data_IF_425955745902
#
_entry.id   IF_425955745902
#
_cell.length_a   1.000
_cell.length_b   1.000
_cell.length_c   1.000
_cell.angle_alpha   90.00
_cell.angle_beta   90.00
_cell.angle_gamma   90.00
#
_symmetry.space_group_name_H-M   'P 1'
#
loop_
_entity.id
_entity.type
_entity.pdbx_description
1 polymer ?
#
# COMPACT_ATOMS: atom_id res chain seq x y z
N UNK A 1 -25.45 -6.43 13.81
CA UNK A 1 -23.73 -6.39 13.40
C UNK A 1 -23.60 -7.60 14.63
N UNK A 2 -22.23 -7.91 14.35
CA UNK A 2 -21.26 -8.56 15.24
C UNK A 2 -20.27 -7.66 15.83
N UNK A 3 -20.03 -8.09 17.15
CA UNK A 3 -18.70 -6.63 17.93
C UNK A 3 -17.99 -6.41 17.62
N UNK A 4 -16.91 -5.78 17.41
CA UNK A 4 -15.67 -5.76 16.99
C UNK A 4 -14.99 -7.34 16.99
N UNK A 5 -14.88 -7.61 18.13
CA UNK A 5 -13.96 -9.09 18.71
C UNK A 5 -14.22 -10.38 17.82
N UNK A 6 -15.81 -10.50 18.04
CA UNK A 6 -16.56 -11.32 17.64
C UNK A 6 -16.41 -11.34 15.85
N UNK A 7 -16.40 -9.99 15.25
CA UNK A 7 -15.98 -9.95 13.97
C UNK A 7 -14.63 -10.34 13.28
N UNK A 8 -13.71 -9.56 14.29
CA UNK A 8 -12.02 -10.14 13.69
C UNK A 8 -11.37 -11.03 14.22
N UNK A 9 -12.15 -12.06 14.88
CA UNK A 9 -12.12 -13.67 15.35
C UNK A 9 -12.73 -14.40 14.21
N UNK A 10 -14.07 -14.16 13.62
CA UNK A 10 -14.29 -14.88 12.25
C UNK A 10 -13.46 -14.80 10.88
N UNK A 11 -13.52 -13.03 10.92
CA UNK A 11 -12.74 -12.97 9.56
C UNK A 11 -11.73 -13.29 9.75
N UNK A 12 -10.46 -13.28 9.95
CA UNK A 12 -9.09 -13.63 10.32
C UNK A 12 -9.18 -14.98 10.64
N UNK A 13 -9.77 -15.88 11.40
CA UNK A 13 -10.06 -17.08 11.40
C UNK A 13 -8.74 -18.64 11.03
N UNK A 14 -8.81 -17.78 9.56
CA UNK A 14 -7.55 -18.52 8.84
C UNK A 14 -6.62 -18.17 8.84
N UNK A 15 -6.11 -17.01 9.38
CA UNK A 15 -4.42 -16.26 9.31
C UNK A 15 -3.78 -17.12 10.43
N UNK A 16 -2.28 -17.57 10.72
CA UNK A 16 -1.94 -17.80 12.08
C UNK A 16 -2.03 -16.83 13.04
N UNK A 17 -2.40 -17.41 14.10
CA UNK A 17 -2.62 -16.87 15.48
C UNK A 17 -1.09 -15.89 16.03
N UNK A 18 -0.42 -16.13 15.86
CA UNK A 18 0.95 -15.29 15.71
C UNK A 18 1.11 -14.27 14.62
N UNK A 19 0.76 -14.18 13.59
CA UNK A 19 0.91 -13.41 12.68
C UNK A 19 -0.06 -12.70 13.68
N UNK A 20 -1.05 -12.30 13.67
CA UNK A 20 -2.50 -11.83 14.18
C UNK A 20 -1.93 -11.03 15.39
N UNK A 21 -1.26 -11.94 16.30
CA UNK A 21 -1.14 -11.01 17.42
C UNK A 21 0.67 -10.10 17.08
N UNK A 22 0.75 -10.11 16.01
CA UNK A 22 2.39 -9.44 16.10
C UNK A 22 1.66 -8.09 14.97
N UNK A 23 0.49 -7.88 14.35
CA UNK A 23 0.06 -7.11 13.68
C UNK A 23 -1.13 -6.34 13.83
N UNK A 24 -1.46 -6.78 15.18
CA UNK A 24 -3.03 -5.93 15.23
C UNK A 24 -2.95 -4.60 15.79
N UNK A 25 -1.70 -4.02 16.50
CA UNK A 25 -1.45 -2.89 16.59
C UNK A 25 -0.55 -2.03 15.82
N UNK A 26 -0.09 -3.14 14.97
CA UNK A 26 0.26 -2.06 13.68
C UNK A 26 -0.05 -0.98 12.92
N UNK A 27 0.76 0.14 12.86
CA UNK A 27 0.21 1.55 11.56
C UNK A 27 1.09 0.91 10.72
N UNK A 28 0.42 1.28 9.44
CA UNK A 28 1.17 1.54 8.30
C UNK A 28 0.89 2.56 7.22
N UNK A 29 1.69 3.31 6.87
CA UNK A 29 1.15 4.56 6.29
C UNK A 29 1.80 3.84 4.78
N UNK A 30 0.54 4.73 4.22
CA UNK A 30 0.11 4.00 2.38
C UNK A 30 0.49 6.01 1.75
N UNK A 31 1.89 6.10 1.47
CA UNK A 31 1.63 7.22 0.47
C UNK A 31 1.75 7.02 -0.94
N UNK A 32 0.13 7.70 -1.26
CA UNK A 32 -0.33 7.48 -2.40
C UNK A 32 -1.59 6.36 -2.52
N UNK A 33 -2.27 6.75 -3.18
CA UNK A 33 -3.80 5.72 -3.44
C UNK A 33 -4.51 5.60 -4.60
N UNK A 34 -3.02 5.63 -5.28
CA UNK A 34 -3.45 5.00 -6.72
C UNK A 34 -3.34 3.53 -6.95
N UNK A 35 -2.92 3.39 -8.49
CA UNK A 35 -2.75 1.74 -8.48
C UNK A 35 -1.90 0.59 -7.54
N UNK A 36 -0.81 1.02 -7.02
CA UNK A 36 -0.40 0.47 -6.12
C UNK A 36 -0.74 0.51 -4.64
N UNK A 37 -0.63 2.01 -4.18
CA UNK A 37 -1.24 2.34 -2.75
C UNK A 37 -2.80 1.57 -2.39
N UNK A 38 -3.65 1.88 -3.41
CA UNK A 38 -5.04 1.10 -3.11
C UNK A 38 -5.51 -0.32 -3.33
N UNK A 39 -4.46 -0.99 -4.03
CA UNK A 39 -4.33 -2.55 -3.73
C UNK A 39 -3.43 -2.82 -2.53
N UNK A 40 -2.76 -2.70 -2.06
CA UNK A 40 -1.84 -2.30 -0.97
C UNK A 40 -2.44 -2.35 0.24
N UNK A 41 -3.40 -1.58 0.01
CA UNK A 41 -4.33 -1.22 1.26
C UNK A 41 -5.66 -1.87 1.75
N UNK A 42 -6.14 -2.35 0.06
CA UNK A 42 -6.70 -3.44 0.13
C UNK A 42 -6.34 -5.03 0.73
N UNK A 43 -5.34 -5.41 0.49
CA UNK A 43 -4.27 -6.69 0.90
C UNK A 43 -3.86 -6.67 2.22
N UNK A 44 -3.66 -5.48 2.75
CA UNK A 44 -2.88 -5.24 4.12
C UNK A 44 -4.25 -5.83 4.90
N UNK A 45 -5.50 -5.01 4.87
CA UNK A 45 -6.43 -4.58 5.78
C UNK A 45 -7.41 -6.55 5.34
N UNK A 46 -7.13 -7.04 4.25
CA UNK A 46 -7.69 -8.32 4.19
C UNK A 46 -7.10 -9.28 5.15
N UNK A 47 -5.52 -9.15 5.22
CA UNK A 47 -4.43 -9.91 5.95
C UNK A 47 -4.51 -9.42 7.39
N UNK A 48 -5.17 -8.36 8.18
CA UNK A 48 -5.70 -8.66 9.57
C UNK A 48 -4.96 -7.13 10.00
N UNK A 49 -4.28 -6.28 9.44
CA UNK A 49 -3.75 -5.02 9.78
C UNK A 49 -5.28 -4.07 9.88
N UNK A 50 -4.94 -3.70 11.46
CA UNK A 50 -6.27 -2.96 11.57
C UNK A 50 -6.09 -1.01 11.61
N UNK A 51 -4.65 -0.33 11.54
CA UNK A 51 -4.30 0.82 11.40
C UNK A 51 -3.95 1.39 10.19
N UNK A 52 -4.23 2.23 9.70
CA UNK A 52 -3.44 3.01 8.18
C UNK A 52 -3.85 4.36 8.18
N UNK A 53 -2.26 5.35 7.86
CA UNK A 53 -2.67 6.31 7.22
C UNK A 53 -2.23 6.36 5.79
N UNK A 54 -3.46 7.23 5.32
CA UNK A 54 -3.31 6.93 3.60
C UNK A 54 -3.29 8.78 3.42
N UNK A 55 -2.62 8.97 2.63
CA UNK A 55 -2.55 10.08 1.93
C UNK A 55 -2.30 10.30 0.54
N UNK A 56 -3.34 11.29 -0.09
CA UNK A 56 -3.26 11.43 -1.16
C UNK A 56 -4.37 12.42 -1.99
N UNK A 57 -4.06 13.42 -2.93
CA UNK A 57 -4.22 14.57 -2.96
C UNK A 57 -5.49 14.42 -4.29
N UNK A 58 -5.44 13.40 -4.71
CA UNK A 58 -6.12 13.38 -6.05
C UNK A 58 -7.65 12.69 -6.48
N UNK A 59 -8.41 13.22 -6.87
CA UNK A 59 -9.98 12.12 -7.15
C UNK A 59 -9.96 11.41 -8.04
N UNK A 60 -10.62 10.27 -8.02
CA UNK A 60 -11.06 8.95 -8.74
C UNK A 60 -11.38 9.70 -9.92
N UNK A 61 -10.90 8.95 -11.06
CA UNK A 61 -10.81 9.50 -12.57
C UNK A 61 -11.56 8.50 -13.39
N UNK A 62 -11.96 8.42 -14.41
CA UNK A 62 -12.40 6.99 -15.26
C UNK A 62 -10.99 6.14 -15.53
N UNK A 63 -10.14 6.69 -16.13
CA UNK A 63 -9.06 6.02 -16.03
C UNK A 63 -8.34 5.66 -15.43
N UNK A 64 -8.55 5.07 -13.66
CA UNK A 64 -8.33 4.59 -12.95
C UNK A 64 -8.91 3.40 -12.47
N UNK A 65 -10.03 3.41 -13.05
CA UNK A 65 -10.86 2.20 -12.86
C UNK A 65 -10.06 1.06 -13.54
N UNK A 66 -9.25 0.99 -14.26
CA UNK A 66 -8.66 -0.19 -14.78
C UNK A 66 -7.62 -0.94 -14.14
N UNK A 67 -7.48 -0.28 -12.83
CA UNK A 67 -6.29 -0.82 -12.13
C UNK A 67 -5.67 -0.23 -10.66
N UNK A 68 -6.78 0.55 -10.34
CA UNK A 68 -6.82 1.03 -8.95
C UNK A 68 -8.48 0.15 -8.24
N UNK A 69 -8.30 0.14 -7.12
CA UNK A 69 -9.45 -0.62 -6.20
C UNK A 69 -10.86 0.42 -6.45
N UNK A 70 -10.85 1.18 -6.87
CA UNK A 70 -12.09 1.72 -7.35
C UNK A 70 -12.86 1.56 -8.33
N UNK A 71 -14.28 1.73 -8.22
CA UNK A 71 -15.35 1.72 -8.69
C UNK A 71 -16.34 2.69 -9.53
N UNK A 72 -17.07 2.92 -10.26
CA UNK A 72 -17.47 3.31 -11.16
C UNK A 72 -18.59 4.77 -10.38
N UNK A 73 -19.33 4.22 -9.45
CA UNK A 73 -19.49 5.04 -8.09
C UNK A 73 -18.76 6.15 -7.35
N UNK A 74 -17.53 5.34 -7.70
CA UNK A 74 -16.52 6.23 -6.73
C UNK A 74 -15.49 7.62 -7.44
N UNK A 75 -16.26 7.70 -9.03
CA UNK A 75 -15.80 8.62 -9.33
C UNK A 75 -15.79 10.31 -9.17
N UNK A 76 -14.95 11.16 -9.41
CA UNK A 76 -15.13 12.20 -8.73
C UNK A 76 -14.89 12.68 -7.26
N UNK A 77 -14.69 11.39 -6.18
CA UNK A 77 -14.40 11.87 -5.12
C UNK A 77 -13.07 11.43 -5.22
N UNK A 78 -12.56 11.98 -3.75
CA UNK A 78 -10.92 12.26 -3.55
C UNK A 78 -11.25 10.77 -2.99
N UNK A 79 -9.49 10.37 -3.67
CA UNK A 79 -9.16 8.75 -3.12
C UNK A 79 -9.38 8.26 -2.01
N UNK A 80 -8.63 9.11 -1.49
CA UNK A 80 -8.35 8.73 0.49
C UNK A 80 -10.14 7.99 1.17
N UNK A 81 -10.87 9.41 0.27
CA UNK A 81 -11.98 9.07 0.60
C UNK A 81 -13.25 7.73 0.35
N UNK A 82 -12.86 7.91 -1.02
CA UNK A 82 -13.38 6.41 -1.42
C UNK A 82 -12.05 5.15 -1.53
N UNK A 83 -11.51 5.40 -0.87
CA UNK A 83 -10.49 3.95 -0.59
C UNK A 83 -10.95 3.82 1.27
N UNK A 84 -11.13 4.45 1.96
CA UNK A 84 -11.61 4.58 3.18
C UNK A 84 -13.06 3.96 3.33
N UNK A 85 -13.82 3.91 1.94
CA UNK A 85 -15.15 3.79 2.18
C UNK A 85 -14.94 2.25 1.59
N UNK A 86 -14.22 1.85 0.49
CA UNK A 86 -13.77 0.49 0.55
C UNK A 86 -13.44 -0.40 1.53
N UNK A 87 -12.10 -0.32 2.19
CA UNK A 87 -11.27 -0.71 3.75
C UNK A 87 -12.72 -1.01 4.67
N UNK A 88 -13.62 0.04 4.95
CA UNK A 88 -14.51 -0.22 5.60
C UNK A 88 -15.65 -1.36 5.33
N UNK A 89 -15.82 -1.92 4.21
CA UNK A 89 -16.73 -2.49 3.64
C UNK A 89 -16.01 -4.23 3.58
N UNK A 90 -14.68 -4.07 4.06
CA UNK A 90 -13.71 -5.22 4.12
C UNK A 90 -13.89 -5.57 5.39
N UNK A 91 -13.40 -4.20 6.17
CA UNK A 91 -13.44 -4.06 8.30
C UNK A 91 -14.38 -3.21 8.42
N UNK A 92 -15.71 -3.17 8.83
CA UNK A 92 -16.13 -2.12 9.56
C UNK A 92 -15.33 -1.50 10.94
N UNK A 93 -14.54 -2.28 11.84
CA UNK A 93 -13.76 -1.68 12.44
C UNK A 93 -12.22 -1.10 12.27
N UNK A 94 -11.98 -0.91 10.99
CA UNK A 94 -10.56 -0.67 10.42
C UNK A 94 -10.51 0.75 10.89
N UNK A 95 -9.28 1.31 11.70
CA UNK A 95 -8.83 3.00 11.63
C UNK A 95 -7.69 3.33 10.80
N UNK A 96 -8.47 4.15 9.83
CA UNK A 96 -8.06 5.12 9.06
C UNK A 96 -7.93 6.05 9.95
N UNK A 97 -6.55 6.58 9.46
CA UNK A 97 -6.50 8.31 9.49
C UNK A 97 -6.44 8.67 7.90
N UNK A 98 -6.82 9.07 7.40
CA UNK A 98 -6.77 9.96 5.92
C UNK A 98 -6.04 11.19 5.65
N UNK A 99 -5.61 11.91 5.18
CA UNK A 99 -4.96 12.80 4.62
C UNK A 99 -5.28 13.08 3.23
N UNK A 100 -6.19 14.32 2.44
CA UNK A 100 -6.32 14.80 1.56
C UNK A 100 -5.36 15.89 1.04
N UNK A 101 -4.23 15.29 0.80
CA UNK A 101 -3.09 16.27 0.85
C UNK A 101 -1.74 16.29 -0.31
N UNK A 102 -1.14 16.67 -1.05
CA UNK A 102 -0.15 16.83 -1.67
C UNK A 102 0.86 16.01 -0.66
N UNK A 103 1.89 15.46 -0.90
CA UNK A 103 2.89 14.58 0.08
C UNK A 103 3.92 15.44 -0.58
N UNK A 104 5.01 15.81 0.24
CA UNK A 104 6.62 16.35 0.10
C UNK A 104 7.16 16.55 1.37
N UNK A 105 8.57 16.82 1.01
CA UNK A 105 9.37 16.71 2.30
C UNK A 105 8.94 17.59 3.64
N UNK A 106 7.83 18.91 3.46
CA UNK A 106 7.23 19.37 4.77
C UNK A 106 5.98 18.94 5.80
N UNK A 107 5.68 17.48 4.95
CA UNK A 107 4.76 16.92 5.63
C UNK A 107 4.70 15.29 5.64
N UNK A 108 5.96 14.80 5.08
CA UNK A 108 6.28 13.52 5.53
C UNK A 108 6.07 12.87 6.82
N UNK A 109 6.15 14.18 7.86
CA UNK A 109 6.13 13.46 9.28
C UNK A 109 4.86 13.09 9.59
N UNK A 110 3.29 13.12 8.98
CA UNK A 110 2.55 12.56 9.17
C UNK A 110 2.63 10.95 9.30
N UNK A 111 3.55 10.34 8.51
CA UNK A 111 4.06 8.64 9.20
C UNK A 111 5.01 8.98 10.01
N UNK A 112 5.42 9.54 10.87
CA UNK A 112 6.21 9.31 11.88
C UNK A 112 6.20 8.23 12.89
N UNK A 113 4.54 8.10 13.06
CA UNK A 113 4.44 6.69 14.13
C UNK A 113 3.71 5.56 13.61
N UNK A 114 4.24 5.52 11.98
CA UNK A 114 3.68 4.41 11.30
C UNK A 114 5.09 3.29 11.74
N UNK A 115 4.69 2.27 11.80
CA UNK A 115 5.98 1.01 11.71
C UNK A 115 6.61 1.01 10.38
N UNK A 116 6.07 0.70 9.50
CA UNK A 116 5.92 1.08 7.74
C UNK A 116 5.24 2.11 7.24
N UNK A 117 6.15 2.50 5.89
CA UNK A 117 5.74 2.70 5.46
C UNK A 117 5.80 2.48 3.41
N UNK A 118 4.67 1.85 2.84
CA UNK A 118 4.29 2.06 1.74
C UNK A 118 4.45 3.06 0.65
N UNK A 119 5.34 3.03 -0.13
CA UNK A 119 5.24 4.13 -1.15
C UNK A 119 4.96 3.13 -2.36
N UNK A 120 4.02 4.26 -2.51
CA UNK A 120 3.11 3.92 -4.09
C UNK A 120 2.78 5.36 -5.19
N UNK A 121 3.81 6.05 -5.01
CA UNK A 121 3.87 7.29 -6.34
C UNK A 121 4.28 6.47 -7.72
N UNK A 122 3.59 7.85 -8.38
CA UNK A 122 3.88 7.68 -9.53
C UNK A 122 5.31 8.53 -10.13
N UNK A 123 5.55 9.31 -10.23
CA UNK A 123 6.69 9.88 -9.68
C UNK A 123 8.15 9.45 -9.09
N UNK A 124 9.39 9.70 -9.89
CA UNK A 124 10.24 9.44 -9.65
C UNK A 124 10.96 10.10 -8.42
N UNK A 125 10.69 11.48 -8.87
CA UNK A 125 10.92 12.38 -7.93
C UNK A 125 10.56 12.50 -6.12
N UNK A 126 9.09 12.22 -6.33
CA UNK A 126 8.50 11.80 -4.86
C UNK A 126 8.52 10.92 -4.51
N UNK A 127 9.25 9.33 -5.17
CA UNK A 127 9.56 8.11 -4.18
C UNK A 127 10.98 8.68 -3.71
N UNK A 128 11.64 9.34 -4.44
CA UNK A 128 13.30 9.50 -4.17
C UNK A 128 12.77 10.50 -2.20
N UNK A 129 12.01 11.27 -2.56
CA UNK A 129 12.10 12.43 -1.58
C UNK A 129 11.46 11.19 0.04
N UNK A 130 10.45 10.64 -0.39
CA UNK A 130 10.31 9.87 0.54
C UNK A 130 10.99 8.56 1.08
N UNK A 131 11.71 8.16 0.14
CA UNK A 131 12.72 6.66 1.12
C UNK A 131 13.38 7.65 1.54
N UNK A 132 14.09 8.79 1.04
CA UNK A 132 15.15 9.27 1.70
C UNK A 132 14.77 9.88 3.36
N UNK A 133 13.68 10.39 3.19
CA UNK A 133 12.72 10.57 4.87
C UNK A 133 12.91 9.79 5.52
N UNK A 134 12.29 8.32 5.11
CA UNK A 134 11.87 7.00 5.67
C UNK A 134 13.98 6.16 6.16
N UNK A 135 15.08 6.41 5.36
CA UNK A 135 15.81 5.96 5.82
C UNK A 135 16.39 6.90 6.92
N UNK A 136 16.98 8.02 6.48
CA UNK A 136 16.57 9.13 7.63
C UNK A 136 16.33 8.61 8.71
N UNK A 137 14.99 8.56 9.41
CA UNK A 137 14.03 8.15 10.30
C UNK A 137 14.55 7.07 10.63
N UNK A 138 15.36 6.11 10.09
CA UNK A 138 15.20 4.53 10.72
C UNK A 138 13.72 4.12 10.41
N UNK A 139 13.04 4.03 9.31
CA UNK A 139 11.80 3.57 8.95
C UNK A 139 11.91 2.58 7.81
N UNK A 140 11.27 1.41 8.33
CA UNK A 140 10.96 0.49 6.84
C UNK A 140 10.12 1.58 5.86
N UNK A 141 11.03 1.12 4.59
CA UNK A 141 9.84 1.38 3.29
C UNK A 141 9.90 0.67 2.13
N UNK A 142 8.76 0.01 1.61
CA UNK A 142 8.45 -0.79 0.95
C UNK A 142 8.01 0.06 -1.04
N UNK A 143 8.82 0.05 -1.74
CA UNK A 143 8.41 1.03 -2.77
C UNK A 143 8.67 -0.08 -3.99
N UNK A 144 7.67 0.53 -4.89
CA UNK A 144 7.21 -0.46 -6.20
C UNK A 144 7.86 0.42 -7.47
N UNK A 145 8.36 -0.20 -8.30
CA UNK A 145 9.15 0.46 -9.22
C UNK A 145 9.19 -0.70 -10.82
N UNK A 146 8.91 -0.55 -11.68
CA UNK A 146 8.71 -1.31 -12.72
C UNK A 146 7.30 -2.05 -12.65
N UNK A 147 6.76 -2.00 -13.22
CA UNK A 147 5.46 -2.63 -13.86
C UNK A 147 4.63 -2.63 -14.69
N UNK A 148 4.64 -1.58 -15.53
CA UNK A 148 3.83 -1.14 -16.91
C UNK A 148 4.69 -2.46 -17.92
N UNK A 149 3.27 -2.56 -18.91
CA UNK A 149 3.31 -3.39 -19.98
C UNK A 149 2.60 -4.77 -19.71
N UNK A 150 2.79 -5.58 -20.45
CA UNK A 150 1.83 -7.14 -20.48
C UNK A 150 3.20 -8.38 -20.47
N UNK A 151 4.48 -7.95 -19.60
CA UNK A 151 5.57 -8.87 -19.71
C UNK A 151 5.18 -9.42 -18.83
N UNK A 152 6.02 -11.01 -18.32
CA UNK A 152 5.83 -12.00 -17.56
C UNK A 152 5.44 -11.52 -16.42
N UNK A 153 5.03 -11.99 -15.58
CA UNK A 153 4.41 -11.37 -14.05
C UNK A 153 6.13 -11.97 -13.15
N UNK A 154 6.86 -13.18 -13.60
CA UNK A 154 7.72 -13.84 -12.47
C UNK A 154 9.09 -12.91 -12.72
N UNK A 155 9.35 -11.90 -13.43
CA UNK A 155 10.22 -11.03 -13.65
C UNK A 155 9.97 -9.61 -12.36
N UNK A 156 8.62 -9.87 -12.11
CA UNK A 156 8.42 -8.72 -10.90
C UNK A 156 9.23 -9.77 -9.22
N UNK A 157 9.70 -8.98 -8.53
CA UNK A 157 10.37 -9.70 -7.43
C UNK A 157 10.59 -8.03 -6.33
N UNK A 158 10.51 -8.67 -5.08
CA UNK A 158 11.17 -8.31 -4.17
C UNK A 158 12.34 -8.07 -3.87
N UNK A 159 13.23 -7.10 -4.17
CA UNK A 159 14.61 -7.04 -3.63
C UNK A 159 14.58 -5.77 -2.15
N UNK A 160 15.83 -6.24 -1.50
CA UNK A 160 16.50 -5.74 0.12
C UNK A 160 17.52 -4.84 -0.62
N UNK A 161 17.25 -3.40 -0.42
CA UNK A 161 18.61 -2.07 -1.17
C UNK A 161 18.74 -1.89 0.78
N UNK A 162 19.84 -2.47 0.93
CA UNK A 162 20.33 -1.84 2.40
C UNK A 162 19.42 -2.27 3.92
N UNK A 163 19.33 -1.51 4.62
CA UNK A 163 18.59 -2.12 6.11
C UNK A 163 16.94 -1.67 5.83
N UNK A 164 16.70 -0.92 5.27
CA UNK A 164 15.43 0.09 5.76
C UNK A 164 14.97 -0.16 4.39
N UNK A 165 15.28 -0.35 3.20
CA UNK A 165 14.82 0.09 1.92
C UNK A 165 14.64 -1.51 1.40
N UNK A 166 13.13 -1.73 0.92
CA UNK A 166 12.48 -2.70 -0.08
C UNK A 166 12.46 -2.21 -0.67
N UNK A 167 12.53 -2.70 -2.70
CA UNK A 167 11.78 -1.95 -3.77
C UNK A 167 11.25 -3.84 -4.38
N UNK A 168 9.85 -3.66 -4.81
CA UNK A 168 8.62 -4.15 -5.54
C UNK A 168 9.01 -4.04 -7.13
N UNK A 169 8.86 -5.16 -8.18
CA UNK A 169 8.72 -4.86 -9.21
C UNK A 169 9.60 -5.57 -10.10
N UNK A 170 9.72 -5.25 -11.36
CA UNK A 170 11.13 -5.77 -12.24
C UNK A 170 11.99 -4.92 -12.69
N UNK A 171 11.72 -3.53 -12.25
CA UNK A 171 13.00 -2.26 -12.11
C UNK A 171 13.33 -1.92 -13.60
N UNK A 172 12.48 -2.55 -14.77
CA UNK A 172 12.84 -2.08 -16.10
C UNK A 172 11.83 -1.12 -16.80
N UNK A 173 10.70 -1.92 -16.52
CA UNK A 173 9.39 -1.36 -16.94
C UNK A 173 8.61 -0.07 -16.86
N UNK A 174 8.72 1.07 -17.02
CA UNK A 174 8.26 2.56 -16.85
C UNK A 174 6.85 2.31 -17.72
N UNK A 175 5.95 2.90 -17.11
CA UNK A 175 4.67 3.39 -18.17
C UNK A 175 5.03 4.54 -19.13
N UNK A 176 4.63 3.78 -20.24
CA UNK A 176 4.86 4.95 -21.36
C UNK A 176 3.19 4.47 -21.97
N UNK A 177 2.97 5.55 -23.34
CA UNK A 177 1.97 5.50 -23.98
C UNK A 177 1.57 4.20 -24.63
N UNK A 178 3.04 3.86 -24.69
CA UNK A 178 2.86 2.23 -25.79
C UNK A 178 3.19 1.10 -24.62
N UNK A 179 3.54 1.23 -23.15
CA UNK A 179 3.82 -0.02 -22.55
C UNK A 179 2.52 -0.28 -21.59
N UNK A 180 1.35 1.24 -20.74
CA UNK A 180 0.33 1.38 -20.21
C UNK A 180 0.26 0.08 -19.04
N UNK A 181 -0.42 0.70 -18.29
CA UNK A 181 -0.05 -0.03 -17.27
C UNK A 181 -1.59 -1.10 -16.72
N UNK A 182 -1.40 -2.42 -16.40
CA UNK A 182 -2.32 -3.46 -15.94
C UNK A 182 -2.43 -3.82 -15.04
N UNK A 183 -3.88 -4.15 -14.88
CA UNK A 183 -4.28 -4.36 -13.33
C UNK A 183 -3.71 -5.15 -12.83
N UNK A 184 -3.20 -6.67 -13.46
CA UNK A 184 -2.38 -8.02 -13.39
C UNK A 184 -1.38 -6.91 -12.24
N UNK A 185 -0.51 -7.01 -13.31
CA UNK A 185 0.81 -6.74 -13.23
C UNK A 185 0.91 -5.87 -11.45
N UNK A 186 0.55 -4.52 -11.72
CA UNK A 186 -0.04 -3.54 -10.82
C UNK A 186 -0.23 -4.42 -9.82
N UNK A 187 -1.30 -4.92 -9.86
CA UNK A 187 -2.21 -6.09 -8.54
C UNK A 187 -0.65 -6.64 -7.99
N UNK A 188 0.17 -7.46 -8.84
CA UNK A 188 1.55 -8.33 -8.41
C UNK A 188 2.50 -7.63 -7.44
N UNK A 189 3.07 -6.11 -7.80
CA UNK A 189 3.86 -5.49 -7.36
C UNK A 189 3.18 -5.08 -6.35
N UNK A 190 2.21 -4.72 -6.36
CA UNK A 190 1.06 -3.97 -5.04
C UNK A 190 1.00 -5.18 -3.61
N UNK A 191 1.06 -6.49 -4.15
CA UNK A 191 0.75 -7.78 -3.49
C UNK A 191 2.63 -8.37 -3.23
N UNK A 192 3.08 -7.91 -3.89
CA UNK A 192 4.52 -7.98 -3.28
C UNK A 192 4.79 -7.15 -2.48
N UNK A 193 4.67 -5.57 -2.34
CA UNK A 193 4.88 -4.51 -1.31
C UNK A 193 3.83 -5.17 -0.15
N UNK A 194 2.83 -5.20 0.08
CA UNK A 194 2.12 -5.96 1.14
C UNK A 194 2.80 -7.16 1.82
N UNK A 195 3.23 -7.98 1.19
CA UNK A 195 3.41 -9.54 1.52
C UNK A 195 4.77 -9.32 1.83
N UNK A 196 5.63 -8.14 1.38
CA UNK A 196 6.95 -7.59 2.24
C UNK A 196 6.84 -6.93 3.57
N UNK A 197 5.79 -6.02 3.81
CA UNK A 197 5.54 -5.70 4.84
C UNK A 197 4.97 -6.30 5.78
N UNK A 198 4.09 -7.40 5.46
CA UNK A 198 3.36 -8.07 6.51
C UNK A 198 5.10 -9.03 7.05
N UNK A 199 5.75 -9.47 6.52
CA UNK A 199 6.97 -10.37 6.66
C UNK A 199 8.02 -9.28 7.73
N UNK A 200 8.49 -8.18 7.67
CA UNK A 200 8.94 -7.30 8.17
C UNK A 200 8.52 -7.39 9.55
N UNK A 201 7.20 -6.84 9.39
CA UNK A 201 6.17 -7.00 10.78
C UNK A 201 6.47 -8.29 11.70
N UNK A 202 6.75 -8.87 10.74
CA UNK A 202 6.82 -10.29 11.91
C UNK A 202 8.71 -10.83 12.47
N UNK A 203 9.45 -9.66 11.60
CA UNK A 203 10.89 -9.60 11.60
C UNK A 203 11.17 -10.64 10.84
N UNK A 204 10.74 -10.82 9.78
CA UNK A 204 11.09 -11.43 8.73
C UNK A 204 12.39 -10.59 7.23
N UNK A 205 12.92 -10.43 7.29
CA UNK A 205 13.93 -9.52 6.93
C UNK A 205 14.37 -10.01 5.86
N UNK A 206 14.54 -10.92 4.81
CA UNK A 206 15.00 -11.96 3.64
C UNK A 206 13.75 -11.28 2.75
N UNK A 207 13.79 -11.38 1.36
CA UNK A 207 12.78 -11.34 0.49
C UNK A 207 12.85 -12.70 0.03
#
# INVERSE_FOLDING_TARGET
MLNKETFLGEAFKRLPKELINKIKNKKIGIAGAGGLGSNIAVALVRSGIQNLIIADFDKVEYSNLNRQYYFYKHVGQYKVDALEEQLKNINPYINIEKHNIYLDENNFDIFRNCDIIAEAFDKAENKEKIVNYAVKNKKYIVSGVGMAGDYSANIIQTRKLGKYLYISGDLKNEATDENGLLASRVAITANHQANMILRILQNKYEV
#
